data_IF_208085361708
#
_entry.id   IF_208085361708
#
_cell.length_a   1.000
_cell.length_b   1.000
_cell.length_c   1.000
_cell.angle_alpha   90.00
_cell.angle_beta   90.00
_cell.angle_gamma   90.00
#
_symmetry.space_group_name_H-M   'P 1'
#
loop_
_entity.id
_entity.type
_entity.pdbx_description
1 polymer ?
#
# COMPACT_ATOMS: atom_id res chain seq x y z
N UNK A 1 5.44 14.81 0.64
CA UNK A 1 5.69 15.81 -0.07
C UNK A 1 4.82 17.22 0.29
N UNK A 2 6.33 17.77 1.02
CA UNK A 2 5.87 18.80 1.48
C UNK A 2 6.39 20.34 0.86
N UNK A 3 7.66 19.89 -0.02
CA UNK A 3 8.79 20.75 -0.76
C UNK A 3 8.23 21.82 -1.44
N UNK A 4 7.20 21.88 -1.82
CA UNK A 4 6.20 22.99 -2.64
C UNK A 4 5.68 24.21 -2.00
N UNK A 5 5.02 23.69 -0.47
CA UNK A 5 4.05 24.67 0.44
C UNK A 5 4.81 25.97 0.81
N UNK A 6 5.80 25.98 0.69
CA UNK A 6 7.41 26.98 0.73
C UNK A 6 6.39 28.45 -0.64
N UNK A 7 6.46 28.03 -1.45
CA UNK A 7 6.31 28.89 -2.93
C UNK A 7 4.92 29.00 -2.93
N UNK A 8 3.73 28.40 -2.55
CA UNK A 8 2.68 28.74 -2.39
C UNK A 8 1.83 30.12 -1.93
N UNK A 9 1.15 31.05 -2.82
CA UNK A 9 0.97 32.45 -2.18
C UNK A 9 -0.11 31.90 -0.97
N UNK A 10 0.26 32.60 0.17
CA UNK A 10 -0.50 32.06 1.42
C UNK A 10 -0.20 31.77 2.91
N UNK A 11 -0.82 31.80 4.03
CA UNK A 11 -0.09 31.83 4.96
C UNK A 11 -0.12 30.24 5.10
N UNK A 12 1.12 29.64 5.63
CA UNK A 12 2.03 28.32 5.62
C UNK A 12 0.43 27.63 6.27
N UNK A 13 0.25 27.77 7.27
CA UNK A 13 -1.25 26.91 8.08
C UNK A 13 -2.38 26.75 7.31
N UNK A 14 -2.17 27.48 6.69
CA UNK A 14 -3.45 27.38 5.50
C UNK A 14 -3.10 26.21 4.54
N UNK A 15 -1.90 26.25 3.67
CA UNK A 15 -1.64 25.40 2.67
C UNK A 15 -1.60 24.13 3.77
N UNK A 16 -1.19 23.54 5.14
CA UNK A 16 -0.96 22.71 5.91
C UNK A 16 -2.76 22.14 5.91
N UNK A 17 -3.69 23.13 6.24
CA UNK A 17 -5.19 22.47 6.87
C UNK A 17 -5.12 22.20 5.45
N UNK A 18 -5.18 22.31 4.27
CA UNK A 18 -5.52 21.93 2.86
C UNK A 18 -5.22 20.60 2.67
N UNK A 19 -3.95 20.48 2.67
CA UNK A 19 -3.20 19.60 2.93
C UNK A 19 -3.62 18.23 3.67
N UNK A 20 -4.47 18.80 4.80
CA UNK A 20 -4.92 17.59 5.37
C UNK A 20 -6.36 17.61 5.45
N UNK A 21 -7.24 18.34 5.11
CA UNK A 21 -8.33 18.10 4.62
C UNK A 21 -8.25 17.42 3.62
N UNK A 22 -7.46 17.25 2.24
CA UNK A 22 -7.44 16.31 1.07
C UNK A 22 -7.10 14.89 1.59
N UNK A 23 -6.14 14.93 2.79
CA UNK A 23 -6.22 13.76 3.03
C UNK A 23 -7.47 12.58 3.51
N UNK A 24 -8.18 13.21 4.01
CA UNK A 24 -9.78 12.62 4.33
C UNK A 24 -10.74 11.67 3.28
N UNK A 25 -10.61 12.59 2.60
CA UNK A 25 -11.49 12.17 1.40
C UNK A 25 -10.79 11.11 0.58
N UNK A 26 -9.24 11.54 0.22
CA UNK A 26 -8.09 10.29 0.04
C UNK A 26 -8.18 9.00 0.59
N UNK A 27 -8.16 9.28 1.51
CA UNK A 27 -8.63 7.98 2.59
C UNK A 27 -9.86 7.37 2.17
N UNK A 28 -10.79 7.98 2.16
CA UNK A 28 -12.49 6.92 1.70
C UNK A 28 -12.06 6.37 0.85
N UNK A 29 -11.95 7.26 -0.46
CA UNK A 29 -11.79 6.75 -1.60
C UNK A 29 -10.73 5.39 -1.90
N UNK A 30 -9.46 5.72 -1.09
CA UNK A 30 -8.49 4.16 -0.73
C UNK A 30 -9.04 2.66 -0.38
N UNK A 31 -10.35 3.21 0.85
CA UNK A 31 -10.84 2.21 1.74
C UNK A 31 -11.59 1.75 0.68
N UNK A 32 -12.45 2.27 -0.14
CA UNK A 32 -13.75 1.74 -0.94
C UNK A 32 -13.19 1.57 -2.25
N UNK A 33 -12.07 2.05 -2.53
CA UNK A 33 -10.98 0.93 -3.92
C UNK A 33 -10.67 -0.46 -3.30
N UNK A 34 -9.99 -0.40 -2.04
CA UNK A 34 -9.38 -1.65 -1.53
C UNK A 34 -10.49 -2.66 -1.49
N UNK A 35 -11.93 -2.54 -1.17
CA UNK A 35 -12.89 -3.44 -1.02
C UNK A 35 -13.41 -3.60 -2.51
N UNK A 36 -13.65 -2.66 -3.26
CA UNK A 36 -13.87 -3.10 -4.95
C UNK A 36 -13.00 -3.86 -5.52
N UNK A 37 -11.76 -3.56 -5.52
CA UNK A 37 -10.60 -4.28 -6.43
C UNK A 37 -9.36 -4.95 -6.24
N UNK A 38 -9.61 -5.11 -4.81
CA UNK A 38 -8.70 -5.89 -3.97
C UNK A 38 -7.34 -5.50 -3.45
N UNK A 39 -7.02 -5.78 -2.40
CA UNK A 39 -5.99 -4.78 -1.58
C UNK A 39 -4.68 -4.64 -2.16
N UNK A 40 -4.29 -5.38 -3.58
CA UNK A 40 -2.92 -5.54 -3.96
C UNK A 40 -3.14 -4.57 -5.61
N UNK A 41 -4.20 -4.90 -6.24
CA UNK A 41 -4.49 -4.06 -6.53
C UNK A 41 -4.56 -2.78 -6.44
N UNK A 42 -5.07 -2.15 -5.46
CA UNK A 42 -5.36 -0.77 -5.39
C UNK A 42 -4.32 -0.23 -4.86
N UNK A 43 -3.43 -1.30 -4.25
CA UNK A 43 -2.18 -0.56 -3.59
C UNK A 43 -1.19 -0.30 -4.95
N UNK A 44 -0.71 -1.15 -5.59
CA UNK A 44 -0.38 -1.12 -6.83
C UNK A 44 -0.77 0.35 -7.85
N UNK A 45 -2.32 0.15 -8.19
CA UNK A 45 -2.57 1.60 -8.82
C UNK A 45 -2.46 2.89 -8.03
N UNK A 46 -2.70 2.54 -6.86
CA UNK A 46 -2.26 3.97 -5.92
C UNK A 46 -1.22 4.56 -5.71
N UNK A 47 -0.11 3.55 -5.51
CA UNK A 47 1.48 3.58 -6.02
C UNK A 47 1.74 4.33 -7.46
N UNK A 48 1.50 3.43 -8.49
CA UNK A 48 1.46 3.83 -9.69
C UNK A 48 0.68 5.50 -10.18
N UNK A 49 -0.09 6.01 -10.02
CA UNK A 49 -0.53 7.31 -10.19
C UNK A 49 0.01 8.08 -9.29
N UNK A 50 0.42 7.77 -7.58
CA UNK A 50 1.26 8.72 -6.98
C UNK A 50 3.23 8.58 -7.97
N UNK A 51 3.33 7.96 -8.01
CA UNK A 51 4.35 7.48 -9.35
C UNK A 51 4.56 8.50 -10.68
N UNK A 52 3.21 8.66 -11.53
CA UNK A 52 3.04 9.21 -12.01
C UNK A 52 2.51 10.79 -12.29
N UNK A 53 2.06 11.25 -11.11
CA UNK A 53 2.01 12.71 -10.69
C UNK A 53 3.32 13.05 -10.26
N UNK A 54 4.05 12.22 -9.47
CA UNK A 54 5.82 13.04 -9.27
C UNK A 54 6.41 13.09 -10.59
N UNK A 55 6.78 12.28 -12.10
CA UNK A 55 6.87 11.69 -12.91
C UNK A 55 6.06 13.34 -13.50
N UNK A 56 4.87 13.64 -13.70
CA UNK A 56 4.58 14.69 -14.25
C UNK A 56 4.66 16.22 -13.58
N UNK A 57 5.04 16.09 -12.46
CA UNK A 57 5.14 17.55 -11.51
C UNK A 57 6.99 18.02 -12.12
N UNK A 58 7.58 16.47 -12.65
CA UNK A 58 8.85 17.50 -13.31
C UNK A 58 8.81 18.02 -14.67
N UNK A 59 7.93 17.56 -15.50
CA UNK A 59 7.63 18.48 -16.93
C UNK A 59 7.12 20.25 -16.46
N UNK A 60 6.03 20.12 -15.49
CA UNK A 60 5.42 21.34 -15.51
C UNK A 60 5.84 21.80 -14.03
N UNK A 61 7.04 21.95 -14.40
CA UNK A 61 7.52 22.68 -13.23
C UNK A 61 7.72 24.21 -13.42
N UNK A 62 6.79 24.86 -14.32
CA UNK A 62 6.93 26.45 -15.26
C UNK A 62 5.86 27.07 -14.47
N UNK A 63 4.69 26.31 -14.09
CA UNK A 63 3.43 26.56 -13.91
C UNK A 63 3.21 26.10 -12.20
N UNK A 64 3.44 27.39 -11.52
CA UNK A 64 2.83 26.78 -10.17
C UNK A 64 1.58 26.76 -9.84
N UNK A 65 0.68 26.78 -10.30
CA UNK A 65 -0.85 26.51 -10.11
C UNK A 65 -1.17 24.68 -10.67
N UNK A 66 -0.56 24.42 -11.42
CA UNK A 66 -0.66 23.09 -11.83
C UNK A 66 0.30 22.28 -10.95
N UNK A 67 1.28 22.88 -10.56
CA UNK A 67 2.30 21.54 -9.89
C UNK A 67 1.55 21.75 -8.39
N UNK A 68 1.05 22.85 -7.63
CA UNK A 68 0.05 22.60 -6.70
C UNK A 68 -1.03 21.70 -6.34
N UNK A 69 -1.73 21.52 -8.19
CA UNK A 69 -2.55 20.98 -7.97
C UNK A 69 -1.86 19.30 -8.01
N UNK A 70 -1.00 19.11 -8.72
CA UNK A 70 -0.46 17.89 -8.73
C UNK A 70 0.68 17.27 -7.72
N UNK A 71 1.05 18.42 -6.38
CA UNK A 71 1.15 17.76 -5.06
C UNK A 71 0.30 17.67 -4.38
N UNK A 72 -0.94 18.25 -4.75
CA UNK A 72 -2.18 17.57 -3.61
C UNK A 72 -2.69 16.04 -3.92
N UNK A 73 -2.76 16.22 -5.38
CA UNK A 73 -3.39 14.82 -5.60
C UNK A 73 -2.09 14.03 -5.32
N UNK A 74 -1.17 14.02 -5.35
CA UNK A 74 0.04 13.00 -4.76
C UNK A 74 0.06 12.79 -3.45
N UNK A 75 0.02 13.64 -2.56
CA UNK A 75 -0.59 13.67 -1.25
C UNK A 75 -1.61 12.66 -1.11
N UNK A 76 -2.57 13.16 -1.74
CA UNK A 76 -3.82 12.21 -1.80
C UNK A 76 -3.72 10.54 -1.95
N UNK A 77 -3.74 10.50 -2.83
CA UNK A 77 -3.05 8.75 -3.70
C UNK A 77 -1.85 8.26 -2.84
N UNK A 78 -0.57 9.04 -2.07
CA UNK A 78 0.06 8.47 -1.20
C UNK A 78 -0.89 8.06 0.19
N UNK A 79 -1.36 8.74 0.93
CA UNK A 79 -1.96 8.66 1.57
C UNK A 79 -3.14 7.57 1.65
N UNK A 80 -4.11 7.48 0.79
CA UNK A 80 -4.61 5.89 0.09
C UNK A 80 -3.60 5.07 0.29
N UNK A 81 -2.69 4.93 -0.81
CA UNK A 81 -1.35 3.70 -0.48
C UNK A 81 -1.50 3.01 0.89
N UNK A 82 -0.91 4.29 2.06
CA UNK A 82 -0.52 3.67 3.39
C UNK A 82 -1.88 3.35 4.12
N UNK A 83 -2.88 3.90 3.72
CA UNK A 83 -3.97 3.35 4.69
C UNK A 83 -4.06 1.71 4.08
N UNK A 84 -4.02 1.19 2.70
CA UNK A 84 -4.26 0.19 1.95
C UNK A 84 -3.12 -0.77 2.71
N UNK A 85 -2.27 -0.52 2.59
CA UNK A 85 -0.90 -1.39 3.37
C UNK A 85 -1.11 -0.98 5.13
N UNK A 86 -1.61 -0.56 5.50
CA UNK A 86 -1.89 -0.55 6.92
C UNK A 86 -2.73 -1.80 6.76
N UNK A 87 -4.18 -1.74 6.18
CA UNK A 87 -5.03 -2.73 5.99
C UNK A 87 -4.68 -3.83 5.94
N UNK A 88 -3.79 -3.93 4.80
CA UNK A 88 -3.07 -5.54 4.40
C UNK A 88 -2.04 -5.83 5.42
N UNK A 89 -1.35 -5.03 6.44
CA UNK A 89 -0.83 -5.93 7.72
C UNK A 89 -1.79 -6.30 8.93
N UNK A 90 -2.73 -5.42 8.99
CA UNK A 90 -3.85 -6.22 9.81
C UNK A 90 -4.20 -7.81 9.22
N UNK A 91 -4.47 -7.85 7.90
CA UNK A 91 -5.05 -9.07 7.02
C UNK A 91 -4.07 -10.03 7.13
N UNK A 92 -2.70 -10.07 7.07
CA UNK A 92 -1.90 -10.82 6.71
C UNK A 92 -1.45 -11.45 8.06
N UNK A 93 -1.58 -10.49 9.09
CA UNK A 93 -0.27 -10.68 10.87
C UNK A 93 -1.68 -11.43 11.92
N UNK A 94 -1.55 -12.65 12.36
CA UNK A 94 -2.72 -12.66 13.24
C UNK A 94 -2.78 -12.06 14.68
N UNK A 95 -3.54 -11.98 15.28
CA UNK A 95 -3.66 -10.49 16.27
C UNK A 95 -2.68 -10.79 17.19
N UNK A 96 -1.72 -12.00 17.30
CA UNK A 96 -0.68 -11.60 18.53
C UNK A 96 0.69 -11.14 18.03
N UNK A 97 0.73 -10.92 16.61
CA UNK A 97 1.81 -10.35 15.90
C UNK A 97 1.19 -8.97 15.47
N UNK A 98 -0.10 -8.72 15.26
CA UNK A 98 -0.42 -7.38 14.90
C UNK A 98 0.51 -6.46 15.03
N UNK A 99 -0.03 -6.03 16.74
CA UNK A 99 0.88 -4.73 17.28
C UNK A 99 1.93 -4.76 17.25
N UNK A 100 2.82 -5.60 16.84
CA UNK A 100 4.36 -6.14 17.01
C UNK A 100 4.76 -5.21 15.16
N UNK A 101 3.66 -5.83 14.10
CA UNK A 101 4.00 -5.42 12.76
C UNK A 101 3.68 -3.57 12.63
N UNK A 102 2.75 -3.06 13.30
CA UNK A 102 2.57 -1.88 12.92
C UNK A 102 3.63 -1.00 13.79
N UNK A 103 4.28 -1.74 14.42
CA UNK A 103 5.31 -0.93 15.81
C UNK A 103 6.62 -0.80 14.33
N UNK A 104 6.98 -2.33 13.98
CA UNK A 104 7.84 -2.19 13.30
C UNK A 104 7.77 -1.51 12.02
N UNK A 105 6.80 -1.12 11.26
CA UNK A 105 6.64 -0.51 10.07
C UNK A 105 6.31 1.23 10.38
N UNK A 106 6.10 1.74 11.76
CA UNK A 106 6.32 3.11 11.95
C UNK A 106 7.83 3.32 12.64
N UNK A 107 8.27 2.28 13.01
CA UNK A 107 9.96 2.74 13.05
C UNK A 107 10.90 3.01 11.94
N UNK A 108 10.58 2.00 10.85
CA UNK A 108 10.75 2.09 9.36
C UNK A 108 10.43 3.65 8.95
N UNK A 109 9.07 3.73 9.20
CA UNK A 109 8.37 5.18 8.88
C UNK A 109 9.32 6.40 9.20
N UNK A 110 9.45 6.39 10.53
CA UNK A 110 10.46 7.10 11.15
C UNK A 110 11.70 7.25 10.42
N UNK A 111 12.35 6.07 10.57
CA UNK A 111 13.91 5.87 9.55
C UNK A 111 13.72 6.88 8.26
N UNK A 112 12.56 7.06 7.18
CA UNK A 112 12.45 7.46 6.10
C UNK A 112 12.28 8.96 6.34
N UNK A 113 12.29 9.25 7.56
CA UNK A 113 11.62 11.00 8.11
C UNK A 113 12.64 11.47 8.23
N UNK A 114 14.01 10.80 9.04
CA UNK A 114 15.41 11.18 8.47
C UNK A 114 15.83 11.52 7.44
N UNK A 115 15.41 10.93 6.05
CA UNK A 115 15.92 11.47 4.80
C UNK A 115 15.17 12.77 4.49
N UNK A 116 14.28 13.09 4.89
CA UNK A 116 13.46 14.28 4.33
C UNK A 116 14.20 15.79 4.74
N UNK A 117 14.86 15.94 5.37
CA UNK A 117 16.14 17.27 5.31
C UNK A 117 17.13 17.54 4.18
N UNK A 118 17.65 16.35 4.12
CA UNK A 118 18.57 16.27 2.96
C UNK A 118 17.96 16.43 1.87
N UNK A 119 16.69 15.94 1.60
CA UNK A 119 15.67 15.92 -0.01
C UNK A 119 15.46 17.49 0.10
N UNK A 120 14.80 18.27 1.32
CA UNK A 120 14.79 18.99 1.32
C UNK A 120 15.81 20.11 0.47
N UNK A 121 17.12 20.41 1.20
CA UNK A 121 18.44 20.32 0.96
C UNK A 121 18.70 21.04 -0.64
N UNK A 122 18.72 19.45 -0.99
CA UNK A 122 19.09 19.10 -2.47
C UNK A 122 17.94 20.11 -3.87
N UNK A 123 16.73 20.31 -3.41
CA UNK A 123 15.61 20.99 -4.28
C UNK A 123 16.01 22.26 -4.12
N UNK A 124 16.74 22.95 -2.84
CA UNK A 124 17.19 24.38 -3.10
C UNK A 124 18.19 24.61 -4.27
N UNK A 125 18.77 23.54 -4.55
CA UNK A 125 20.17 23.68 -5.65
C UNK A 125 19.41 23.64 -6.62
N UNK A 126 18.63 22.27 -7.22
CA UNK A 126 18.00 21.75 -7.99
C UNK A 126 17.05 21.14 -7.36
N UNK A 127 15.78 21.84 -8.21
CA UNK A 127 14.37 21.88 -8.07
C UNK A 127 13.72 20.47 -8.75
N UNK A 128 14.59 20.08 -9.81
CA UNK A 128 14.28 18.61 -10.49
C UNK A 128 15.09 17.55 -9.72
N UNK A 129 15.71 17.48 -9.35
CA UNK A 129 16.37 16.29 -8.30
C UNK A 129 15.17 15.59 -6.84
N UNK A 130 14.72 16.27 -6.26
CA UNK A 130 14.22 15.50 -5.52
C UNK A 130 13.21 14.65 -5.88
N UNK A 131 12.31 14.95 -7.04
CA UNK A 131 11.27 14.77 -7.74
C UNK A 131 11.48 13.31 -8.49
N UNK A 132 12.61 13.23 -9.44
CA UNK A 132 13.53 11.60 -9.44
C UNK A 132 13.72 11.17 -8.51
N UNK A 133 14.42 11.27 -7.58
CA UNK A 133 14.31 10.32 -6.29
C UNK A 133 12.68 9.90 -5.49
N UNK A 134 11.68 11.10 -5.38
CA UNK A 134 10.26 10.33 -4.99
C UNK A 134 10.06 9.33 -6.07
N UNK A 135 10.39 9.96 -7.39
CA UNK A 135 9.59 8.74 -8.77
C UNK A 135 10.70 7.43 -8.56
N UNK A 136 11.12 7.38 -8.20
CA UNK A 136 12.39 6.14 -8.18
C UNK A 136 11.90 5.14 -6.64
N UNK A 137 11.65 5.88 -5.77
CA UNK A 137 11.03 5.32 -4.42
C UNK A 137 9.64 5.11 -4.77
N UNK A 138 8.56 5.38 -5.91
CA UNK A 138 7.57 5.36 -5.72
C UNK A 138 7.70 3.92 -6.34
N UNK A 139 8.86 3.88 -8.16
CA UNK A 139 8.72 2.46 -8.46
C UNK A 139 9.59 1.09 -7.62
N UNK A 140 9.85 1.70 -6.82
CA UNK A 140 10.42 0.35 -6.04
C UNK A 140 9.43 -0.08 -4.92
N UNK A 141 8.18 0.97 -4.57
CA UNK A 141 7.07 0.50 -3.71
C UNK A 141 6.09 0.02 -4.66
N UNK A 142 6.19 -0.10 -5.73
CA UNK A 142 5.23 -0.50 -6.62
C UNK A 142 5.93 -2.13 -7.17
N UNK A 143 6.72 -1.77 -7.19
CA UNK A 143 7.64 -3.47 -7.10
C UNK A 143 7.25 -4.35 -5.79
N UNK A 144 7.37 -3.89 -4.86
CA UNK A 144 7.20 -4.25 -3.44
C UNK A 144 6.23 -4.88 -3.01
N UNK A 145 5.19 -3.40 -3.63
CA UNK A 145 3.69 -3.76 -3.94
C UNK A 145 3.33 -4.94 -4.50
N UNK A 146 3.60 -5.56 -5.60
CA UNK A 146 3.77 -6.54 -6.62
C UNK A 146 4.17 -7.34 -5.97
N UNK A 147 5.10 -7.78 -4.97
CA UNK A 147 5.68 -9.07 -4.33
C UNK A 147 4.78 -9.43 -3.38
N UNK A 148 3.55 -8.62 -3.06
CA UNK A 148 2.95 -9.03 -1.53
C UNK A 148 1.34 -9.64 -2.42
N UNK A 149 1.42 -10.90 -1.45
CA UNK A 149 -0.37 -11.78 -1.54
C UNK A 149 -1.53 -11.40 -1.85
N UNK A 150 -2.49 -11.40 -2.40
CA UNK A 150 -3.66 -11.13 -2.36
C UNK A 150 -4.59 -11.59 -1.60
N UNK A 151 -5.26 -11.14 -0.04
CA UNK A 151 -5.58 -10.82 0.80
C UNK A 151 -7.30 -11.03 0.74
N UNK A 152 -7.50 -11.00 -0.64
CA UNK A 152 -9.51 -10.60 -0.66
C UNK A 152 -10.37 -11.88 0.02
N UNK A 153 -11.18 -11.65 0.34
CA UNK A 153 -12.17 -12.43 0.96
C UNK A 153 -11.57 -13.46 1.75
N UNK A 154 -10.40 -13.98 2.44
CA UNK A 154 -9.76 -14.69 3.29
C UNK A 154 -10.11 -14.13 4.70
N UNK A 155 -10.70 -15.69 5.41
CA UNK A 155 -10.45 -15.42 7.20
C UNK A 155 -9.85 -15.07 7.87
N UNK A 156 -9.85 -14.48 8.80
CA UNK A 156 -8.50 -13.62 9.18
C UNK A 156 -7.40 -14.49 9.87
N UNK A 157 -6.64 -14.84 9.81
CA UNK A 157 -5.73 -16.49 9.91
C UNK A 157 -6.07 -16.22 11.65
N UNK A 158 -5.91 -17.21 12.77
CA UNK A 158 -5.99 -17.37 14.26
C UNK A 158 -4.58 -17.71 14.42
N UNK A 159 -3.81 -18.22 13.65
CA UNK A 159 -3.18 -19.36 13.74
C UNK A 159 -1.79 -18.75 13.29
N UNK A 160 -0.77 -19.20 13.61
CA UNK A 160 0.96 -18.75 12.53
C UNK A 160 0.88 -20.02 11.55
N UNK A 161 0.26 -21.18 11.74
CA UNK A 161 0.38 -22.03 10.65
C UNK A 161 -0.81 -21.21 9.45
N UNK A 162 -1.90 -20.68 9.43
CA UNK A 162 -2.87 -20.23 8.69
C UNK A 162 -1.96 -19.08 7.76
N UNK A 163 -1.73 -18.50 8.97
CA UNK A 163 -0.59 -17.01 8.36
C UNK A 163 0.45 -17.77 7.06
N UNK A 164 1.04 -18.53 7.12
CA UNK A 164 2.26 -19.14 6.03
C UNK A 164 1.70 -19.39 5.25
N UNK A 165 0.24 -19.97 5.36
CA UNK A 165 -0.63 -20.57 3.92
C UNK A 165 -0.84 -19.56 2.73
N UNK A 166 -1.39 -18.34 3.39
CA UNK A 166 -1.68 -17.45 2.69
C UNK A 166 -0.89 -16.81 1.40
N UNK A 167 0.53 -16.99 1.70
CA UNK A 167 1.48 -16.66 0.89
C UNK A 167 1.99 -18.28 -0.67
N UNK A 168 1.82 -19.36 -0.24
CA UNK A 168 2.48 -20.05 -0.66
C UNK A 168 1.84 -20.96 -2.37
N UNK A 169 0.21 -20.67 -2.34
CA UNK A 169 -0.62 -21.16 -3.37
C UNK A 169 -1.28 -19.99 -4.38
N UNK A 170 -0.64 -18.87 -4.45
CA UNK A 170 -0.81 -17.41 -5.18
C UNK A 170 0.06 -17.51 -6.12
N UNK A 171 -0.75 -17.41 -7.81
CA UNK A 171 0.22 -17.11 -8.64
C UNK A 171 0.62 -15.56 -8.54
N UNK A 172 1.69 -15.12 -9.30
CA UNK A 172 2.11 -13.45 -9.14
C UNK A 172 1.47 -12.51 -9.88
N UNK A 173 0.77 -13.00 -10.86
CA UNK A 173 0.08 -11.60 -11.50
C UNK A 173 -1.66 -12.17 -11.48
N UNK A 174 -2.17 -12.79 -10.75
CA UNK A 174 -3.39 -12.96 -10.63
C UNK A 174 -4.21 -12.12 -10.28
N UNK A 175 -4.90 -11.76 -10.85
CA UNK A 175 -6.39 -10.83 -11.53
C UNK A 175 -7.07 -10.87 -10.68
N UNK A 176 -7.12 -11.02 -9.44
CA UNK A 176 -8.71 -11.31 -8.60
C UNK A 176 -9.73 -10.05 -7.89
N UNK A 177 -10.33 -10.08 -8.83
CA UNK A 177 -11.29 -8.94 -8.13
C UNK A 177 -12.53 -9.35 -7.10
N UNK A 178 -13.25 -8.80 -6.74
CA UNK A 178 -14.31 -8.95 -5.25
C UNK A 178 -15.49 -10.00 -6.03
N UNK A 179 -16.22 -10.15 -7.10
CA UNK A 179 -17.10 -10.78 -7.93
C UNK A 179 -16.32 -11.97 -8.08
N UNK A 180 -14.71 -12.16 -8.43
CA UNK A 180 -14.26 -13.16 -8.89
C UNK A 180 -13.78 -14.33 -7.52
N UNK A 181 -13.37 -13.31 -6.37
CA UNK A 181 -12.56 -14.16 -5.06
C UNK A 181 -13.35 -15.26 -5.32
N UNK A 182 -14.46 -15.17 -4.64
CA UNK A 182 -15.38 -16.81 -4.30
C UNK A 182 -15.07 -17.84 -5.08
N UNK A 183 -14.38 -17.90 -6.07
CA UNK A 183 -14.08 -18.98 -6.65
C UNK A 183 -12.64 -19.56 -6.29
N UNK A 184 -11.93 -18.72 -6.24
CA UNK A 184 -10.69 -19.01 -5.61
C UNK A 184 -10.46 -19.47 -3.85
N UNK A 185 -11.40 -18.75 -3.16
CA UNK A 185 -12.14 -19.38 -1.78
C UNK A 185 -12.57 -20.46 -1.80
N UNK A 186 -13.40 -20.87 -2.38
CA UNK A 186 -14.14 -22.11 -2.83
C UNK A 186 -13.08 -23.71 -3.40
N UNK A 187 -11.79 -23.10 -4.43
CA UNK A 187 -10.73 -23.67 -4.82
C UNK A 187 -9.77 -24.49 -3.45
N UNK A 188 -9.04 -23.17 -2.67
CA UNK A 188 -8.45 -23.50 -1.45
C UNK A 188 -9.15 -24.43 -0.34
N UNK A 189 -10.32 -23.81 0.00
CA UNK A 189 -11.43 -24.79 1.06
C UNK A 189 -11.58 -26.02 0.76
N UNK A 190 -11.71 -26.10 -0.54
CA UNK A 190 -11.97 -27.80 -1.31
C UNK A 190 -10.36 -28.26 -0.95
N UNK A 191 -9.67 -27.83 -1.31
CA UNK A 191 -7.79 -28.15 -1.39
C UNK A 191 -7.51 -28.46 0.26
N UNK A 192 -7.98 -27.95 1.64
CA UNK A 192 -7.76 -27.85 2.57
C UNK A 192 -8.31 -28.90 3.27
N UNK A 193 -9.91 -29.34 2.78
CA UNK A 193 -10.45 -30.53 2.96
C UNK A 193 -10.07 -31.71 2.18
N UNK A 194 -9.15 -31.82 1.19
CA UNK A 194 -8.55 -32.77 1.05
C UNK A 194 -7.56 -33.24 1.48
N UNK A 195 -6.59 -32.00 1.93
CA UNK A 195 -5.55 -32.68 2.40
C UNK A 195 -5.40 -32.84 3.57
N UNK A 196 -6.47 -31.80 4.78
CA UNK A 196 -6.99 -32.68 5.68
C UNK A 196 -7.41 -34.18 5.97
N UNK A 197 -8.58 -34.69 4.81
CA UNK A 197 -8.80 -36.37 4.40
C UNK A 197 -7.88 -36.77 4.39
N UNK A 198 -6.73 -36.30 3.49
CA UNK A 198 -5.08 -36.93 3.28
C UNK A 198 -4.53 -37.71 3.92
N UNK A 199 -4.27 -36.21 5.29
CA UNK A 199 -3.65 -36.37 6.30
C UNK A 199 -3.93 -37.67 7.32
N UNK A 200 -5.64 -37.51 7.74
CA UNK A 200 -6.47 -38.64 8.45
C UNK A 200 -6.05 -39.76 7.30
N UNK A 201 -6.16 -40.09 6.11
CA UNK A 201 -5.60 -41.66 5.63
C UNK A 201 -4.69 -41.88 5.85
N UNK A 202 -3.49 -41.29 5.80
CA UNK A 202 -2.17 -41.52 6.38
C UNK A 202 -1.46 -41.73 7.29
N UNK A 203 -2.37 -41.54 8.74
CA UNK A 203 -1.55 -42.28 9.85
C UNK A 203 -2.70 -43.24 10.12
N UNK A 204 -1.29 -44.22 10.08
CA UNK A 204 -1.49 -45.94 10.61
C UNK A 204 -2.16 -46.09 12.12
N UNK A 205 -1.94 -45.25 12.46
CA UNK A 205 -2.41 -45.43 14.02
C UNK A 205 -4.22 -45.29 14.46
N UNK A 206 -4.42 -44.94 13.61
CA UNK A 206 -6.05 -45.02 13.60
C UNK A 206 -6.46 -46.38 13.30
N UNK A 207 -5.85 -47.20 13.35
CA UNK A 207 -6.63 -48.77 12.83
C UNK A 207 -6.21 -49.47 13.57
N UNK A 208 -6.74 -49.27 15.11
CA UNK A 208 -6.88 -50.56 16.25
C UNK A 208 -7.48 -49.78 17.43
#
# INVERSE_FOLDING_TARGET
>A
MVLNIHNMTGSKIVNYLILALVEIPGNAIGSVAAQYFGRRLSSVAFAALSAVCSLASIFVLKDPFVLAILCVLNKMFSGALVLIVYMQIGELFPTLMRATAYGVTGIVSLAALIFIPPLIAMGSSNAFLPYYILFGIGLLGIVLCSFLPETIGRPIPQTINEAVLIGTNQSYLSFIHKWNAHKYLNDQYFKENIDQIAVVSLDPCNNK
#
